data_IF_532775917882
#
_entry.id   IF_532775917882
#
_cell.length_a   1.000
_cell.length_b   1.000
_cell.length_c   1.000
_cell.angle_alpha   90.00
_cell.angle_beta   90.00
_cell.angle_gamma   90.00
#
_symmetry.space_group_name_H-M   'P 1'
#
loop_
_entity.id
_entity.type
_entity.pdbx_description
1 polymer ?
#
# COMPACT_ATOMS: atom_id res chain seq x y z
N UNK A 1 6.78 -0.57 0.90
CA UNK A 1 5.02 -0.72 0.63
C UNK A 1 5.58 -0.83 -0.77
N UNK A 2 4.93 -1.65 -1.41
CA UNK A 2 4.76 -1.91 -3.13
C UNK A 2 3.33 -1.71 -3.94
N UNK A 3 3.45 -1.28 -4.57
CA UNK A 3 2.43 -1.19 -5.89
C UNK A 3 1.99 -1.54 -6.97
N UNK A 4 1.03 -2.57 -7.16
CA UNK A 4 0.28 -3.05 -8.24
C UNK A 4 -0.78 -2.77 -8.55
N UNK A 5 -1.18 -2.72 -10.03
CA UNK A 5 -2.19 -3.39 -10.74
C UNK A 5 -2.35 -4.63 -12.07
N UNK A 6 -3.51 -5.24 -11.80
CA UNK A 6 -3.78 -6.25 -12.36
C UNK A 6 -3.97 -6.40 -13.91
N UNK A 7 -2.69 -6.79 -14.92
CA UNK A 7 -3.13 -6.55 -16.27
C UNK A 7 -1.99 -5.37 -16.64
N UNK A 8 -1.75 -3.96 -15.47
CA UNK A 8 -0.62 -2.97 -15.71
C UNK A 8 0.16 -3.42 -16.57
N UNK A 9 0.88 -2.53 -17.05
CA UNK A 9 2.51 -2.18 -17.49
C UNK A 9 3.29 -1.71 -16.67
N UNK A 10 4.45 -1.84 -16.96
CA UNK A 10 5.72 -1.00 -15.21
C UNK A 10 5.21 0.32 -15.53
N UNK A 11 5.53 1.14 -16.95
CA UNK A 11 4.52 2.43 -17.74
C UNK A 11 3.45 3.08 -16.27
N UNK A 12 2.39 2.29 -16.37
CA UNK A 12 1.16 2.33 -16.00
C UNK A 12 1.19 2.55 -14.21
N UNK A 13 2.23 1.57 -13.82
CA UNK A 13 2.11 1.19 -12.22
C UNK A 13 2.73 2.58 -12.19
N UNK A 14 3.94 3.03 -12.71
CA UNK A 14 5.11 3.67 -12.08
C UNK A 14 4.16 5.36 -12.22
N UNK A 15 3.12 5.23 -13.30
CA UNK A 15 2.87 7.10 -12.98
C UNK A 15 1.41 6.66 -11.99
N UNK A 16 0.87 5.61 -11.56
CA UNK A 16 -0.26 5.57 -10.05
C UNK A 16 0.67 5.66 -9.15
N UNK A 17 2.49 5.34 -8.85
CA UNK A 17 3.07 5.30 -7.63
C UNK A 17 3.58 7.46 -7.47
N UNK A 18 3.86 7.66 -9.33
CA UNK A 18 3.90 9.17 -8.92
C UNK A 18 2.96 10.03 -7.80
N UNK A 19 1.78 9.71 -8.53
CA UNK A 19 0.07 9.84 -8.37
C UNK A 19 -0.23 9.75 -7.00
N UNK A 20 -0.01 9.02 -6.26
CA UNK A 20 0.04 8.08 -5.16
C UNK A 20 0.75 9.01 -3.95
N UNK A 21 2.13 9.04 -4.45
CA UNK A 21 3.16 9.69 -3.98
C UNK A 21 2.64 11.11 -3.64
N UNK A 22 2.25 11.59 -4.56
CA UNK A 22 1.66 13.06 -3.95
C UNK A 22 0.53 13.61 -3.51
N UNK A 23 -0.35 12.53 -3.15
CA UNK A 23 -1.43 12.66 -2.54
C UNK A 23 -0.95 12.52 -1.31
N UNK A 24 0.22 11.09 -0.83
CA UNK A 24 0.41 10.86 0.39
C UNK A 24 1.18 12.46 1.02
N UNK A 25 1.73 13.35 0.34
CA UNK A 25 2.31 14.40 0.95
C UNK A 25 1.50 15.27 2.12
N UNK A 26 -0.07 14.86 1.28
CA UNK A 26 -1.12 15.69 1.79
C UNK A 26 -1.65 15.17 3.16
N UNK A 27 -1.26 14.01 3.54
CA UNK A 27 -1.36 13.25 4.72
C UNK A 27 -0.95 13.83 5.83
N UNK A 28 -1.36 14.37 6.83
CA UNK A 28 -0.57 14.78 7.99
C UNK A 28 -0.21 13.81 8.85
N UNK A 29 1.24 13.75 9.56
CA UNK A 29 2.05 13.04 10.02
C UNK A 29 2.66 11.93 9.04
N UNK A 30 2.70 11.64 7.72
CA UNK A 30 3.31 10.89 7.15
C UNK A 30 4.27 11.85 5.90
N UNK A 31 5.63 11.06 6.29
CA UNK A 31 6.91 11.60 5.65
C UNK A 31 6.95 10.64 4.20
N UNK A 32 7.11 10.90 2.77
CA UNK A 32 7.67 9.97 1.87
C UNK A 32 8.91 10.52 1.53
N UNK A 33 9.50 9.37 1.87
CA UNK A 33 11.18 9.01 1.40
C UNK A 33 11.41 8.83 0.59
N UNK A 34 12.06 9.07 -0.46
CA UNK A 34 12.38 8.03 -1.31
C UNK A 34 13.10 6.95 -1.24
N UNK A 35 12.62 5.73 -1.71
CA UNK A 35 12.98 4.44 -0.83
C UNK A 35 14.55 4.34 -2.23
N UNK A 36 15.60 4.12 -1.35
CA UNK A 36 16.72 3.68 -2.44
C UNK A 36 16.68 2.44 -2.85
N UNK A 37 16.61 2.29 -4.12
CA UNK A 37 16.71 0.89 -5.14
C UNK A 37 16.42 -0.57 -4.70
N UNK A 38 14.77 -0.21 -3.55
CA UNK A 38 14.45 -1.03 -2.89
C UNK A 38 13.66 -2.01 -4.32
N UNK A 39 14.47 -3.14 -4.75
CA UNK A 39 13.36 -4.07 -5.25
C UNK A 39 12.94 -4.63 -4.73
N UNK A 40 11.27 -4.76 -5.24
CA UNK A 40 10.56 -5.96 -4.82
C UNK A 40 10.85 -7.16 -3.71
N UNK A 41 10.80 -7.22 -2.75
CA UNK A 41 11.09 -8.50 -2.14
C UNK A 41 10.47 -9.58 -2.99
N UNK A 42 10.62 -11.10 -2.58
CA UNK A 42 10.28 -12.08 -3.30
C UNK A 42 8.41 -12.52 -3.36
N UNK A 43 7.88 -12.03 -4.18
CA UNK A 43 6.78 -12.35 -4.04
C UNK A 43 6.48 -13.92 -3.49
N UNK A 44 5.58 -13.89 -2.46
CA UNK A 44 5.30 -15.42 -1.92
C UNK A 44 4.83 -16.13 -3.40
N UNK A 45 4.80 -17.39 -2.73
CA UNK A 45 4.51 -18.65 -4.04
C UNK A 45 2.99 -18.72 -4.05
N UNK A 46 2.35 -18.11 -5.05
CA UNK A 46 0.91 -18.08 -4.79
C UNK A 46 -0.06 -16.59 -4.86
N UNK A 47 1.05 -15.64 -5.12
CA UNK A 47 0.30 -14.27 -4.96
C UNK A 47 0.36 -13.64 -6.46
N UNK A 48 -1.29 -14.66 -6.72
CA UNK A 48 -1.35 -14.65 -8.62
C UNK A 48 -2.37 -13.36 -8.78
N UNK A 49 -0.94 -12.97 -9.99
CA UNK A 49 -0.83 -11.97 -10.70
C UNK A 49 0.12 -10.39 -10.33
N UNK A 50 1.12 -11.03 -9.47
CA UNK A 50 1.83 -9.96 -8.74
C UNK A 50 3.12 -10.41 -9.83
N UNK A 51 3.24 -9.46 -11.19
CA UNK A 51 4.90 -9.38 -11.63
C UNK A 51 5.57 -8.86 -11.02
N UNK A 52 7.07 -9.29 -10.49
CA UNK A 52 8.20 -7.82 -10.08
C UNK A 52 8.76 -7.56 -10.94
N UNK A 53 8.28 -7.11 -11.92
CA UNK A 53 8.93 -5.97 -13.59
C UNK A 53 8.00 -5.13 -13.10
N UNK A 54 6.60 -5.12 -12.99
CA UNK A 54 5.35 -4.41 -12.94
C UNK A 54 5.54 -3.56 -11.32
N UNK A 55 6.41 -4.22 -10.04
CA UNK A 55 5.90 -3.58 -9.02
C UNK A 55 6.62 -2.21 -8.55
N UNK A 56 5.95 -1.20 -8.37
CA UNK A 56 6.82 -0.29 -7.85
C UNK A 56 6.56 -0.35 -6.43
N UNK A 57 8.04 0.30 -5.32
CA UNK A 57 7.89 0.78 -4.16
C UNK A 57 8.38 1.63 -3.77
N UNK A 58 7.85 2.19 -2.74
CA UNK A 58 7.47 3.63 -1.85
C UNK A 58 8.04 2.77 -0.51
N UNK A 59 9.13 4.12 -0.25
CA UNK A 59 9.46 3.96 1.50
C UNK A 59 8.76 4.79 1.82
N UNK A 60 7.63 4.78 3.35
CA UNK A 60 6.94 5.84 3.83
C UNK A 60 7.53 5.98 5.49
N UNK A 61 7.82 7.00 5.79
CA UNK A 61 8.19 7.56 7.44
C UNK A 61 6.63 7.92 7.68
N UNK A 62 6.14 6.89 9.24
CA UNK A 62 5.05 7.30 9.62
C UNK A 62 5.32 7.88 10.94
N UNK A 63 4.72 9.20 11.36
CA UNK A 63 5.20 9.88 12.14
C UNK A 63 3.80 9.42 13.47
N UNK A 64 3.95 9.07 14.76
CA UNK A 64 3.31 8.68 15.58
C UNK A 64 1.60 7.79 15.25
N UNK A 65 1.04 7.66 16.29
CA UNK A 65 0.13 6.49 16.08
C UNK A 65 -1.19 6.72 14.81
N UNK A 66 -1.40 8.31 15.15
CA UNK A 66 -2.30 9.05 13.96
C UNK A 66 -2.07 8.69 12.24
N UNK A 67 -0.67 8.79 11.89
CA UNK A 67 -0.26 8.61 11.03
C UNK A 67 -0.41 7.59 10.07
N UNK A 68 -0.20 6.70 10.47
CA UNK A 68 -0.75 5.33 10.22
C UNK A 68 -2.15 4.83 10.01
N UNK A 69 -3.31 5.53 10.86
CA UNK A 69 -4.68 5.38 10.51
C UNK A 69 -4.79 6.31 9.16
N UNK A 70 -4.42 7.43 9.38
CA UNK A 70 -4.07 8.30 7.94
C UNK A 70 -3.97 7.96 6.52
N UNK A 71 -2.65 6.68 6.59
CA UNK A 71 -2.29 6.12 5.62
C UNK A 71 -3.12 5.28 5.08
N UNK A 72 -3.61 4.03 5.77
CA UNK A 72 -4.68 3.05 5.61
C UNK A 72 -5.72 3.96 4.97
N UNK A 73 -6.52 5.37 5.51
CA UNK A 73 -7.61 5.68 4.99
C UNK A 73 -7.08 6.65 3.73
N UNK A 74 -6.12 6.77 3.38
CA UNK A 74 -5.33 7.40 1.75
C UNK A 74 -5.39 6.35 0.69
N UNK A 75 -4.74 5.04 1.55
CA UNK A 75 -4.37 4.06 0.56
C UNK A 75 -5.97 3.13 0.34
N UNK A 76 -7.28 3.25 0.76
CA UNK A 76 -8.64 3.00 0.76
C UNK A 76 -9.20 3.23 -0.56
N UNK A 77 -9.10 5.00 -0.07
CA UNK A 77 -9.69 5.93 -0.96
C UNK A 77 -8.91 6.02 -2.34
N UNK A 78 -7.51 5.65 -2.55
CA UNK A 78 -7.01 5.46 -3.47
C UNK A 78 -7.22 3.57 -4.50
N UNK A 79 -7.40 2.69 -3.47
CA UNK A 79 -7.64 1.47 -4.44
C UNK A 79 -9.31 1.47 -4.59
N UNK A 80 -9.87 2.08 -3.71
CA UNK A 80 -11.25 2.41 -4.24
C UNK A 80 -11.56 2.93 -5.70
N UNK A 81 -10.79 4.15 -6.03
CA UNK A 81 -10.56 5.15 -7.28
C UNK A 81 -10.75 3.91 -8.69
N UNK A 82 -10.51 2.68 -8.65
CA UNK A 82 -10.14 1.88 -9.97
C UNK A 82 -11.34 1.17 -9.70
N UNK A 83 -12.35 1.74 -11.15
CA UNK A 83 -13.05 1.07 -11.36
C UNK A 83 -13.28 -0.12 -12.08
N UNK A 84 -11.98 -0.44 -12.84
CA UNK A 84 -11.98 -1.77 -13.63
C UNK A 84 -11.34 -2.51 -13.38
N UNK A 85 -10.03 -2.16 -12.68
CA UNK A 85 -8.66 -3.15 -12.79
C UNK A 85 -8.45 -2.99 -10.86
N UNK A 86 -8.06 -4.49 -10.25
CA UNK A 86 -7.71 -4.57 -8.99
C UNK A 86 -6.45 -4.26 -8.87
N UNK A 87 -6.53 -3.08 -8.19
CA UNK A 87 -5.28 -2.38 -7.67
C UNK A 87 -4.89 -3.22 -6.22
N UNK A 88 -3.62 -3.54 -6.13
CA UNK A 88 -3.48 -3.75 -4.35
C UNK A 88 -2.32 -3.30 -4.01
N UNK A 89 -1.91 -2.84 -2.49
CA UNK A 89 -0.75 -2.51 -2.14
C UNK A 89 0.08 -3.71 -1.02
N UNK A 90 0.95 -4.00 -1.43
CA UNK A 90 1.71 -4.29 -0.23
C UNK A 90 2.33 -3.13 0.54
N UNK A 91 1.86 -3.59 2.04
CA UNK A 91 2.11 -2.47 3.36
C UNK A 91 3.31 -3.43 4.21
N UNK A 92 4.20 -2.95 4.62
CA UNK A 92 5.14 -3.59 5.11
C UNK A 92 5.83 -2.65 7.05
N UNK A 93 5.45 -2.96 7.54
CA UNK A 93 5.34 -2.07 9.35
C UNK A 93 6.42 -3.13 10.10
N UNK A 94 7.57 -2.56 10.49
CA UNK A 94 8.31 -3.54 11.59
C UNK A 94 8.57 -5.14 11.45
N UNK A 95 8.65 -5.38 9.62
CA UNK A 95 8.95 -6.98 9.32
C UNK A 95 7.22 -7.72 9.10
N UNK A 96 6.36 -7.06 10.04
CA UNK A 96 4.96 -7.83 9.75
C UNK A 96 4.33 -6.63 7.89
N UNK A 97 3.71 -7.55 7.62
CA UNK A 97 3.10 -7.70 6.07
C UNK A 97 2.00 -7.39 6.28
N UNK A 98 0.86 -6.89 5.40
CA UNK A 98 -0.76 -6.97 5.32
C UNK A 98 -0.65 -6.55 3.39
N UNK A 99 -1.57 -6.80 2.81
CA UNK A 99 -2.27 -6.72 1.24
C UNK A 99 -3.72 -5.90 1.45
N UNK A 100 -3.30 -4.74 0.79
CA UNK A 100 -4.52 -4.46 0.68
C UNK A 100 -4.90 -4.12 -0.50
N UNK A 101 -6.13 -4.79 -1.19
CA UNK A 101 -7.03 -4.34 -2.26
C UNK A 101 -7.94 -3.56 -2.50
N UNK A 102 -8.69 -3.01 -3.43
CA UNK A 102 -9.83 -2.25 -3.85
C UNK A 102 -10.86 -3.41 -3.93
N UNK A 103 -11.31 -4.01 -3.92
CA UNK A 103 -11.82 -5.47 -3.57
C UNK A 103 -12.08 -5.55 -2.10
N UNK A 104 -11.79 -5.25 -0.73
CA UNK A 104 -11.77 -5.02 0.43
C UNK A 104 -13.40 -5.92 0.85
N UNK A 105 -12.61 -7.39 1.62
CA UNK A 105 -13.39 -7.86 2.00
C UNK A 105 -13.80 -7.67 3.50
N UNK A 106 -14.95 -8.38 4.40
CA UNK A 106 -14.78 -8.27 6.07
C UNK A 106 -13.86 -9.33 6.32
N UNK A 107 -13.17 -10.02 5.67
CA UNK A 107 -12.05 -10.36 6.29
C UNK A 107 -10.55 -9.92 6.63
N UNK A 108 -10.53 -9.26 5.23
CA UNK A 108 -9.96 -8.11 5.05
C UNK A 108 -9.44 -7.00 5.96
N UNK A 109 -10.35 -6.65 6.27
CA UNK A 109 -10.94 -5.68 7.22
C UNK A 109 -10.82 -5.90 8.60
N UNK A 110 -11.20 -7.29 9.62
CA UNK A 110 -10.65 -8.07 10.51
C UNK A 110 -9.29 -8.04 10.51
N UNK A 111 -8.43 -8.50 9.46
CA UNK A 111 -7.13 -8.57 9.82
C UNK A 111 -6.35 -7.09 9.63
N UNK A 112 -6.92 -6.33 8.75
CA UNK A 112 -6.31 -4.85 9.10
C UNK A 112 -6.35 -4.19 10.60
N UNK A 113 -7.97 -4.46 11.07
CA UNK A 113 -8.08 -4.11 12.49
C UNK A 113 -6.66 -4.84 13.36
N UNK A 114 -6.60 -5.74 13.15
CA UNK A 114 -5.49 -6.70 13.96
C UNK A 114 -4.01 -5.96 14.07
N UNK A 115 -3.71 -5.87 12.12
CA UNK A 115 -2.47 -5.27 12.17
C UNK A 115 -2.18 -4.20 12.18
N UNK A 116 -3.43 -2.58 12.23
CA UNK A 116 -3.49 -1.47 13.49
C UNK A 116 -2.79 -1.85 14.73
N UNK A 117 -3.64 -2.69 15.43
CA UNK A 117 -3.96 -2.98 16.79
C UNK A 117 -2.42 -2.95 16.98
N UNK A 118 -1.92 -4.15 16.91
CA UNK A 118 -0.66 -4.77 16.79
C UNK A 118 0.63 -3.29 16.56
N UNK A 119 0.53 -2.20 15.28
CA UNK A 119 1.47 -1.49 15.38
C UNK A 119 1.05 -0.61 16.75
N UNK A 120 -0.02 -0.17 17.29
CA UNK A 120 -0.28 0.57 18.40
C UNK A 120 -1.43 1.69 17.59
N UNK A 121 -1.80 1.75 16.01
CA UNK A 121 -2.84 2.39 15.52
C UNK A 121 -4.42 1.96 16.02
N UNK A 122 -4.91 3.19 16.34
CA UNK A 122 -6.58 3.09 16.40
C UNK A 122 -7.26 2.42 14.83
N UNK A 123 -8.10 1.63 14.90
CA UNK A 123 -8.85 1.18 14.03
C UNK A 123 -9.44 2.65 12.86
N UNK A 124 -9.68 2.79 11.32
CA UNK A 124 -9.74 3.72 10.77
C UNK A 124 -11.65 4.05 10.99
#
# INVERSE_FOLDING_TARGET
>A
MTLHERGADAARVDLLHRQFRQELRHVDAVDVVPSPGQRPGPVEPGARGLDPETMNALAVAVIGSGGLAGLISSLRAWLGRASEETRSVRLEISGDVIELSGATSVEQEDLLRIFLARHGAPPP
#
